data_IF_660013927048
#
_entry.id   IF_660013927048
#
_cell.length_a   1.000
_cell.length_b   1.000
_cell.length_c   1.000
_cell.angle_alpha   90.00
_cell.angle_beta   90.00
_cell.angle_gamma   90.00
#
_symmetry.space_group_name_H-M   'P 1'
#
loop_
_entity.id
_entity.type
_entity.pdbx_description
1 polymer ?
#
# COMPACT_ATOMS: atom_id res chain seq x y z
N UNK A 1 9.18 12.73 6.42
CA UNK A 1 8.65 12.23 7.85
C UNK A 1 9.40 10.82 7.93
N UNK A 2 9.63 10.84 9.40
CA UNK A 2 10.08 9.86 9.95
C UNK A 2 8.75 8.84 11.57
N UNK A 3 9.03 7.54 11.32
CA UNK A 3 8.13 6.72 11.96
C UNK A 3 8.97 6.38 13.55
N UNK A 4 8.32 6.99 14.79
CA UNK A 4 9.42 6.11 15.61
C UNK A 4 7.81 5.20 16.21
N UNK A 5 8.20 3.77 15.84
CA UNK A 5 7.52 2.56 16.62
C UNK A 5 8.36 2.12 17.49
N UNK A 6 7.86 2.09 18.83
CA UNK A 6 8.33 1.98 20.05
C UNK A 6 7.87 0.56 20.57
N UNK A 7 6.29 0.38 20.28
CA UNK A 7 5.95 -1.01 20.13
C UNK A 7 5.12 -1.90 19.78
N UNK A 8 4.46 -2.72 19.64
CA UNK A 8 4.06 -3.89 19.14
C UNK A 8 2.27 -3.68 18.80
N UNK A 9 1.91 -2.11 19.50
CA UNK A 9 0.82 -1.87 18.85
C UNK A 9 0.48 -0.79 17.79
N UNK A 10 1.61 -0.19 17.91
CA UNK A 10 2.49 1.25 17.28
C UNK A 10 2.45 0.25 15.32
N UNK A 11 3.19 -0.51 15.51
CA UNK A 11 3.65 -1.55 14.07
C UNK A 11 2.52 -1.56 13.44
N UNK A 12 1.64 -2.36 14.44
CA UNK A 12 -0.13 -2.84 13.64
C UNK A 12 -0.28 -1.67 13.37
N UNK A 13 -0.92 -0.61 13.84
CA UNK A 13 -1.74 0.65 13.38
C UNK A 13 -0.69 0.83 12.45
N UNK A 14 0.23 1.14 12.48
CA UNK A 14 1.03 1.71 11.33
C UNK A 14 0.47 0.61 9.86
N UNK A 15 0.83 -0.46 9.88
CA UNK A 15 0.82 -1.52 8.63
C UNK A 15 -0.99 -1.37 8.30
N UNK A 16 -2.04 -1.05 9.37
CA UNK A 16 -3.39 -1.00 9.16
C UNK A 16 -3.72 0.37 8.50
N UNK A 17 -3.32 1.49 8.85
CA UNK A 17 -3.64 2.86 8.75
C UNK A 17 -2.62 3.37 7.34
N UNK A 18 -1.65 2.92 7.33
CA UNK A 18 -0.60 3.88 6.45
C UNK A 18 0.19 2.70 5.13
N UNK A 19 -0.30 1.29 5.46
CA UNK A 19 0.08 0.59 3.83
C UNK A 19 -1.14 -0.15 3.45
N UNK A 20 -1.60 0.61 2.38
CA UNK A 20 -2.53 0.53 1.35
C UNK A 20 -2.30 -1.48 1.06
N UNK A 21 -3.22 -1.57 0.90
CA UNK A 21 -3.68 -3.00 0.03
C UNK A 21 -3.92 -2.68 -1.44
N UNK A 22 -4.01 -3.44 -2.25
CA UNK A 22 -4.09 -3.33 -3.87
C UNK A 22 -5.29 -2.72 -4.59
N UNK A 23 -6.33 -3.50 -3.39
CA UNK A 23 -7.36 -3.07 -3.42
C UNK A 23 -8.03 -1.23 -3.24
N UNK A 24 -7.69 -1.06 -1.53
CA UNK A 24 -7.53 0.44 -1.28
C UNK A 24 -6.77 1.26 -1.66
N UNK A 25 -5.39 0.61 -2.40
CA UNK A 25 -5.31 1.87 -3.71
C UNK A 25 -5.86 2.12 -5.33
N UNK A 26 -6.51 0.95 -5.47
CA UNK A 26 -7.24 1.08 -6.52
C UNK A 26 -8.50 1.82 -6.18
N UNK A 27 -9.56 2.14 -5.32
CA UNK A 27 -10.29 2.97 -4.74
C UNK A 27 -9.97 4.32 -4.72
N UNK A 28 -8.78 4.56 -3.70
CA UNK A 28 -8.24 6.03 -3.55
C UNK A 28 -7.93 6.43 -5.06
N UNK A 29 -6.92 5.48 -6.07
CA UNK A 29 -6.91 6.49 -7.12
C UNK A 29 -8.09 6.12 -8.43
N UNK A 30 -9.39 6.12 -8.05
CA UNK A 30 -10.15 5.66 -9.04
C UNK A 30 -10.19 5.15 -9.80
N UNK A 31 -8.81 4.13 -10.30
CA UNK A 31 -8.38 3.26 -10.98
C UNK A 31 -9.11 1.32 -11.29
N UNK A 32 -9.03 0.66 -12.33
CA UNK A 32 -9.44 -0.54 -11.97
C UNK A 32 -8.03 -1.43 -12.22
N UNK A 33 -8.25 -2.98 -11.60
CA UNK A 33 -7.17 -3.51 -11.71
C UNK A 33 -6.28 -3.68 -12.45
N UNK A 34 -6.76 -3.43 -14.25
CA UNK A 34 -5.93 -3.87 -15.28
C UNK A 34 -4.69 -2.32 -15.25
N UNK A 35 -5.70 -1.19 -15.24
CA UNK A 35 -4.44 -0.09 -14.79
C UNK A 35 -3.64 -0.15 -13.68
N UNK A 36 -4.20 -0.50 -12.62
CA UNK A 36 -3.27 -0.94 -11.43
C UNK A 36 -2.02 -1.46 -11.70
N UNK A 37 -2.30 -3.30 -12.00
CA UNK A 37 -1.26 -3.97 -12.51
C UNK A 37 -0.15 -2.79 -13.94
N UNK A 38 -0.45 -2.50 -14.25
CA UNK A 38 0.06 -1.50 -15.73
C UNK A 38 1.15 -0.33 -14.52
N UNK A 39 0.70 0.52 -13.79
CA UNK A 39 1.23 1.21 -12.67
C UNK A 39 2.47 0.05 -12.34
N UNK A 40 2.45 -1.39 -11.92
CA UNK A 40 3.35 -1.35 -11.16
C UNK A 40 4.29 -1.74 -12.37
N UNK A 41 3.90 -2.30 -13.78
CA UNK A 41 4.43 -2.25 -14.39
C UNK A 41 6.08 -1.64 -14.97
N UNK A 42 4.62 -0.67 -15.14
CA UNK A 42 5.70 0.74 -15.51
C UNK A 42 6.67 1.31 -14.53
N UNK A 43 6.53 0.62 -13.49
CA UNK A 43 7.82 1.14 -12.26
C UNK A 43 6.84 2.66 -11.14
N UNK A 44 5.63 2.62 -11.72
CA UNK A 44 5.19 3.94 -11.25
C UNK A 44 4.60 3.99 -9.78
N UNK A 45 4.22 2.59 -9.27
CA UNK A 45 3.55 1.98 -8.28
C UNK A 45 4.32 1.22 -7.58
N UNK A 46 5.48 1.16 -6.57
CA UNK A 46 6.11 -0.19 -6.15
C UNK A 46 5.08 -0.95 -5.02
N UNK A 47 4.99 -2.15 -5.22
CA UNK A 47 4.35 -2.53 -4.37
C UNK A 47 5.45 -3.08 -3.13
N UNK A 48 4.83 -2.88 -1.55
CA UNK A 48 5.77 -2.86 -0.82
C UNK A 48 5.39 -4.75 0.22
N UNK A 49 4.01 -4.77 0.38
CA UNK A 49 3.33 -5.88 0.57
C UNK A 49 3.06 -6.75 -0.80
N UNK A 50 3.55 -8.09 -0.72
CA UNK A 50 2.97 -8.77 -1.58
C UNK A 50 1.71 -9.92 -0.81
N UNK A 51 0.31 -9.81 -1.46
CA UNK A 51 -0.63 -10.52 -1.21
C UNK A 51 -0.35 -11.53 -1.59
N UNK A 52 0.01 -12.76 -0.89
CA UNK A 52 -0.03 -14.35 -1.17
C UNK A 52 -1.49 -14.90 -1.49
#
# INVERSE_FOLDING_TARGET
MEYHLKNRQQVEDFIQNEVLTSSEAQEILEINKQRMSKLHTDGRVSPKKKSG
#
